data_IF_463174658538
#
_entry.id   IF_463174658538
#
_cell.length_a   1.000
_cell.length_b   1.000
_cell.length_c   1.000
_cell.angle_alpha   90.00
_cell.angle_beta   90.00
_cell.angle_gamma   90.00
#
_symmetry.space_group_name_H-M   'P 1'
#
loop_
_entity.id
_entity.type
_entity.pdbx_description
1 polymer ?
#
# COMPACT_ATOMS: atom_id res chain seq x y z
N UNK A 1 9.51 19.11 22.25
CA UNK A 1 8.76 19.81 22.42
C UNK A 1 8.16 19.65 21.15
N UNK A 2 6.51 19.11 21.20
CA UNK A 2 6.03 19.12 20.03
C UNK A 2 6.66 18.29 19.31
N UNK A 3 7.30 17.24 19.23
CA UNK A 3 7.60 16.12 18.44
C UNK A 3 6.86 14.76 18.88
N UNK A 4 6.77 14.52 20.01
CA UNK A 4 6.24 13.29 20.45
C UNK A 4 4.76 13.74 21.28
N UNK A 5 3.66 12.92 21.46
CA UNK A 5 2.76 13.18 21.93
C UNK A 5 1.47 12.52 22.28
N UNK A 6 0.83 11.83 22.80
CA UNK A 6 -0.42 11.21 23.02
C UNK A 6 -1.01 11.55 23.94
N UNK A 7 -2.47 12.01 23.63
CA UNK A 7 -3.70 11.99 25.36
C UNK A 7 -3.89 10.82 26.03
N UNK A 8 -4.18 10.26 25.49
CA UNK A 8 -4.22 8.14 26.17
C UNK A 8 -2.61 7.79 25.58
N UNK A 9 -1.70 8.04 25.76
CA UNK A 9 -0.29 7.21 25.60
C UNK A 9 -0.45 6.91 27.05
N UNK A 10 0.39 5.04 26.81
CA UNK A 10 0.66 4.31 27.85
C UNK A 10 -0.82 3.47 28.26
N UNK A 11 -1.82 3.46 28.23
CA UNK A 11 -3.24 3.27 28.75
C UNK A 11 -3.37 2.04 28.59
N UNK A 12 -3.77 0.80 29.75
CA UNK A 12 -3.81 -0.25 29.93
C UNK A 12 -4.19 -1.11 28.38
N UNK A 13 -5.22 -0.55 28.22
CA UNK A 13 -5.72 -1.35 26.85
C UNK A 13 -5.01 -1.13 25.48
N UNK A 14 -4.68 -0.27 25.48
CA UNK A 14 -3.73 0.25 24.46
C UNK A 14 -2.25 -0.74 24.31
N UNK A 15 -1.77 -0.65 25.67
CA UNK A 15 -0.56 -1.51 25.63
C UNK A 15 -1.03 -2.90 25.45
N UNK A 16 -2.20 -3.67 25.93
CA UNK A 16 -2.30 -4.88 26.30
C UNK A 16 -2.71 -5.08 24.07
N UNK A 17 -3.28 -3.95 23.56
CA UNK A 17 -3.52 -4.08 22.56
C UNK A 17 -1.64 -4.24 21.55
N UNK A 18 -0.93 -2.92 22.00
CA UNK A 18 0.03 -3.17 21.62
C UNK A 18 1.23 -4.78 21.43
N UNK A 19 0.94 -5.18 22.25
CA UNK A 19 1.78 -6.74 22.63
C UNK A 19 1.10 -7.56 21.88
N UNK A 20 -0.67 -8.14 21.58
CA UNK A 20 -0.69 -8.55 21.11
C UNK A 20 -0.40 -8.00 19.49
N UNK A 21 -0.23 -7.39 18.78
CA UNK A 21 0.63 -6.89 17.96
C UNK A 21 1.59 -7.26 17.51
N UNK A 22 2.46 -7.14 18.56
CA UNK A 22 4.00 -7.50 18.17
C UNK A 22 3.56 -8.80 18.09
N UNK A 23 3.29 -9.19 18.98
CA UNK A 23 2.94 -11.27 19.66
C UNK A 23 2.69 -11.71 17.63
N UNK A 24 1.40 -11.39 17.30
CA UNK A 24 1.08 -11.84 15.95
C UNK A 24 1.94 -10.83 14.40
N UNK A 25 2.74 -10.25 14.69
CA UNK A 25 3.93 -10.03 13.96
C UNK A 25 4.90 -11.00 13.65
N UNK A 26 5.11 -11.58 15.05
CA UNK A 26 6.34 -12.39 15.29
C UNK A 26 5.73 -13.69 15.20
N UNK A 27 4.48 -14.36 15.47
CA UNK A 27 4.32 -15.35 14.77
C UNK A 27 3.96 -15.94 13.40
N UNK A 28 3.66 -14.75 12.63
CA UNK A 28 3.18 -14.67 11.22
C UNK A 28 4.00 -14.32 10.51
N UNK A 29 5.30 -14.15 10.95
CA UNK A 29 6.24 -12.94 10.29
C UNK A 29 6.20 -11.88 9.03
N UNK A 30 4.96 -11.14 10.01
CA UNK A 30 4.67 -9.88 8.97
C UNK A 30 5.68 -9.06 8.55
N UNK A 31 6.36 -8.58 9.16
CA UNK A 31 7.55 -8.07 8.94
C UNK A 31 8.55 -8.58 7.25
N UNK A 32 8.96 -9.93 7.72
CA UNK A 32 9.40 -10.43 6.24
C UNK A 32 8.15 -11.00 5.21
N UNK A 33 6.89 -10.88 5.47
CA UNK A 33 6.27 -11.09 4.58
C UNK A 33 5.67 -9.14 4.20
N UNK A 34 5.99 -8.49 4.56
CA UNK A 34 5.76 -7.01 4.06
C UNK A 34 6.85 -6.74 3.39
N UNK A 35 7.88 -7.34 3.47
CA UNK A 35 9.43 -7.37 2.76
C UNK A 35 9.27 -7.52 1.14
N UNK A 36 8.59 -9.22 1.61
CA UNK A 36 8.75 -9.86 0.01
C UNK A 36 7.48 -9.46 -0.64
N UNK A 37 6.37 -9.18 0.04
CA UNK A 37 5.44 -8.97 -1.08
C UNK A 37 5.29 -7.75 -1.25
N UNK A 38 6.20 -6.55 -0.62
CA UNK A 38 6.61 -4.95 -1.09
C UNK A 38 7.49 -5.18 -2.44
N UNK A 39 8.55 -5.61 -2.10
CA UNK A 39 9.31 -6.35 -3.13
C UNK A 39 8.44 -6.77 -4.33
N UNK A 40 7.64 -7.10 -4.53
CA UNK A 40 7.26 -8.08 -5.41
C UNK A 40 5.78 -7.01 -6.34
N UNK A 41 5.45 -6.57 -5.54
CA UNK A 41 4.88 -5.42 -5.98
C UNK A 41 5.23 -3.96 -6.54
N UNK A 42 6.71 -3.81 -6.11
CA UNK A 42 7.40 -2.35 -6.46
C UNK A 42 8.23 -3.19 -7.82
N UNK A 43 8.48 -4.15 -7.75
CA UNK A 43 9.46 -4.62 -9.01
C UNK A 43 8.18 -4.90 -10.13
N UNK A 44 7.11 -5.42 -9.76
CA UNK A 44 6.32 -5.68 -11.00
C UNK A 44 6.06 -4.49 -11.68
N UNK A 45 5.12 -3.43 -10.84
CA UNK A 45 4.90 -2.11 -11.42
C UNK A 45 5.40 -1.50 -11.71
N UNK A 46 7.17 -1.83 -11.19
CA UNK A 46 8.00 -0.34 -12.20
C UNK A 46 8.28 -1.32 -13.62
N UNK A 47 8.49 -2.90 -13.61
CA UNK A 47 8.40 -3.56 -15.08
C UNK A 47 7.23 -3.36 -15.70
N UNK A 48 5.89 -3.23 -15.41
CA UNK A 48 4.90 -2.96 -16.04
C UNK A 48 4.93 -1.13 -16.85
N UNK A 49 5.00 -0.56 -16.00
CA UNK A 49 5.56 1.07 -16.35
C UNK A 49 6.22 0.90 -17.04
N UNK A 50 7.93 0.62 -17.05
CA UNK A 50 9.01 0.53 -17.97
C UNK A 50 8.36 -0.05 -19.60
N UNK A 51 7.38 -1.54 -19.46
CA UNK A 51 7.37 -2.00 -20.39
C UNK A 51 5.53 -1.34 -21.12
N UNK A 52 5.59 -0.11 -20.73
CA UNK A 52 4.34 0.52 -21.21
C UNK A 52 2.85 0.06 -20.80
N UNK A 53 2.56 -0.80 -20.15
CA UNK A 53 1.66 -1.29 -19.68
C UNK A 53 0.49 -0.60 -18.40
N UNK A 54 1.25 0.47 -17.78
CA UNK A 54 0.65 1.38 -16.93
C UNK A 54 0.69 2.57 -16.99
N UNK A 55 0.32 3.06 -18.31
CA UNK A 55 -0.66 4.68 -19.05
C UNK A 55 -0.33 5.27 -18.03
N UNK A 56 -0.09 6.75 -17.74
CA UNK A 56 0.44 7.52 -16.62
C UNK A 56 0.86 7.33 -15.22
N UNK A 57 1.84 6.48 -15.12
CA UNK A 57 2.69 5.85 -14.04
C UNK A 57 4.31 5.99 -14.31
N UNK A 58 4.56 7.03 -14.10
CA UNK A 58 5.70 7.57 -14.36
C UNK A 58 7.10 7.54 -13.18
N UNK A 59 6.57 7.12 -11.61
CA UNK A 59 7.33 6.18 -10.25
C UNK A 59 6.54 6.00 -9.97
N UNK A 60 7.43 4.75 -9.13
CA UNK A 60 6.80 3.40 -8.20
C UNK A 60 7.60 3.85 -7.29
N UNK A 61 7.62 4.07 -6.03
CA UNK A 61 8.82 3.69 -5.17
C UNK A 61 8.05 3.58 -3.45
N UNK A 62 8.98 3.19 -2.64
CA UNK A 62 8.14 2.51 -1.12
C UNK A 62 9.23 2.01 -0.42
N UNK A 63 8.95 1.12 0.36
CA UNK A 63 9.21 0.49 1.13
C UNK A 63 8.53 -0.47 1.95
N UNK A 64 8.71 -1.95 1.85
CA UNK A 64 7.93 -2.74 2.29
C UNK A 64 6.11 -2.78 1.69
N UNK A 65 5.50 -2.73 2.61
CA UNK A 65 4.26 -2.26 1.62
C UNK A 65 3.43 -0.92 2.25
N UNK A 66 4.99 -0.16 2.49
CA UNK A 66 4.20 1.30 2.67
C UNK A 66 4.74 1.99 0.82
N UNK A 67 3.93 2.05 -0.30
CA UNK A 67 4.28 2.08 -1.79
C UNK A 67 3.40 3.28 -2.29
N UNK A 68 4.12 4.08 -2.82
CA UNK A 68 3.50 5.10 -3.50
C UNK A 68 3.78 5.06 -5.26
N UNK A 69 2.94 5.36 -5.81
CA UNK A 69 2.38 5.40 -7.25
C UNK A 69 2.23 7.08 -7.56
N UNK A 70 3.37 7.33 -8.50
CA UNK A 70 2.57 8.65 -8.91
C UNK A 70 2.49 8.88 -10.45
N UNK A 71 2.01 9.53 -10.31
CA UNK A 71 0.98 9.12 -11.84
C UNK A 71 1.26 10.91 -12.31
N UNK A 72 0.97 10.78 -13.98
CA UNK A 72 1.18 12.15 -14.53
C UNK A 72 -0.62 12.97 -15.25
N UNK A 73 -1.26 11.95 -14.00
CA UNK A 73 -2.75 12.55 -14.11
C UNK A 73 -3.37 12.83 -12.74
N UNK A 74 -4.09 13.78 -12.36
CA UNK A 74 -5.02 13.44 -11.15
C UNK A 74 -5.31 12.34 -10.26
N UNK A 75 -4.76 11.76 -9.02
CA UNK A 75 -5.09 10.42 -8.73
C UNK A 75 -6.57 9.90 -8.55
N UNK A 76 -7.44 11.18 -9.24
CA UNK A 76 -9.19 10.96 -8.53
C UNK A 76 -9.79 10.03 -9.26
N UNK A 77 -10.10 9.82 -10.48
CA UNK A 77 -10.44 9.31 -11.00
C UNK A 77 -9.61 7.99 -11.00
N UNK A 78 -8.67 7.49 -11.25
CA UNK A 78 -8.08 5.73 -11.18
C UNK A 78 -8.68 5.73 -9.74
N UNK A 79 -8.48 6.44 -8.75
CA UNK A 79 -8.52 5.99 -7.42
C UNK A 79 -10.26 5.60 -7.11
N UNK A 80 -11.23 6.36 -7.86
CA UNK A 80 -12.81 6.14 -7.60
C UNK A 80 -12.87 5.41 -8.52
N UNK A 81 -12.74 4.83 -9.70
CA UNK A 81 -12.27 3.36 -10.62
C UNK A 81 -11.55 1.96 -9.68
N UNK A 82 -10.68 2.56 -8.76
CA UNK A 82 -10.42 1.41 -8.08
C UNK A 82 -11.72 0.77 -7.05
N UNK A 83 -11.87 1.82 -6.17
CA UNK A 83 -12.99 1.57 -5.44
C UNK A 83 -14.72 1.14 -5.80
N UNK A 84 -15.13 2.05 -6.63
CA UNK A 84 -16.31 1.61 -7.20
C UNK A 84 -16.55 0.37 -8.14
N UNK A 85 -15.45 0.08 -9.67
CA UNK A 85 -15.28 -0.98 -10.47
C UNK A 85 -14.62 -2.20 -9.68
N UNK A 86 -14.04 -2.13 -8.65
CA UNK A 86 -12.90 -3.22 -8.22
C UNK A 86 -12.86 -3.42 -6.64
N UNK A 87 -13.43 -2.28 -6.02
CA UNK A 87 -13.91 -2.64 -4.77
C UNK A 87 -12.26 -1.96 -3.86
N UNK A 88 -11.42 -1.65 -4.24
CA UNK A 88 -9.87 -1.91 -4.08
C UNK A 88 -10.03 -0.02 -3.36
N UNK A 89 -9.32 -0.43 -1.89
CA UNK A 89 -9.41 1.17 -1.34
C UNK A 89 -7.86 1.49 -0.93
N UNK A 90 -7.57 2.72 -1.77
CA UNK A 90 -6.20 3.21 -1.61
C UNK A 90 -6.17 4.52 -0.70
N UNK A 91 -5.52 4.70 -0.23
CA UNK A 91 -4.75 6.69 0.08
C UNK A 91 -4.38 7.08 -1.01
N UNK A 92 -4.05 8.17 -0.51
CA UNK A 92 -3.76 9.24 -1.64
C UNK A 92 -2.27 10.39 -0.98
N UNK A 93 -2.12 11.21 -1.81
CA UNK A 93 -0.84 12.29 -1.02
C UNK A 93 -0.37 13.45 -2.53
N UNK A 94 -0.35 14.41 -1.99
CA UNK A 94 -0.63 15.21 -2.99
C UNK A 94 -1.94 15.51 -3.79
N UNK A 95 -1.61 15.75 -5.10
CA UNK A 95 -2.64 15.70 -6.62
C UNK A 95 -2.44 14.40 -7.35
N UNK A 96 -1.25 13.38 -7.21
CA UNK A 96 -1.59 13.12 -8.42
C UNK A 96 -0.58 11.49 -8.29
N UNK A 97 -0.58 11.38 -6.51
CA UNK A 97 -0.24 9.88 -6.07
C UNK A 97 -1.08 9.37 -5.19
N UNK A 98 -0.58 8.13 -5.37
CA UNK A 98 -1.65 6.87 -4.89
C UNK A 98 -0.87 5.79 -3.82
N UNK A 99 -0.99 6.20 -3.08
CA UNK A 99 -0.73 5.87 -1.62
C UNK A 99 -1.20 4.03 -1.39
N UNK A 100 -0.07 3.06 -1.42
CA UNK A 100 -1.08 1.85 -0.98
C UNK A 100 -0.34 1.98 0.78
N UNK A 101 -1.11 0.83 1.31
CA UNK A 101 -1.14 0.59 2.91
C UNK A 101 -1.37 -0.61 2.74
N UNK A 102 -1.41 -1.10 2.36
CA UNK A 102 -2.36 -2.90 2.44
C UNK A 102 -1.73 -3.55 3.93
N UNK A 103 -2.67 -4.53 4.36
CA UNK A 103 -2.42 -5.18 5.61
C UNK A 103 -1.00 -5.94 5.57
N UNK A 104 -0.32 -6.08 6.01
CA UNK A 104 0.74 -7.00 6.59
C UNK A 104 0.72 -8.47 6.27
N UNK A 105 -0.38 -9.28 6.49
CA UNK A 105 -0.85 -10.08 6.11
C UNK A 105 -1.49 -10.76 4.67
N UNK A 106 -1.19 -9.28 3.68
CA UNK A 106 -1.24 -9.80 2.69
C UNK A 106 -0.96 -10.73 1.80
N UNK A 107 -1.40 -11.33 0.96
CA UNK A 107 -1.07 -12.61 0.18
C UNK A 107 -0.23 -12.47 -0.82
N UNK A 108 0.50 -13.33 -1.54
CA UNK A 108 0.81 -12.89 -2.92
C UNK A 108 -0.35 -12.84 -4.13
N UNK A 109 -1.05 -14.16 -3.60
CA UNK A 109 -2.42 -13.60 -4.38
C UNK A 109 -3.43 -12.36 -4.52
N UNK A 110 -3.18 -11.93 -3.54
CA UNK A 110 -4.46 -10.60 -3.10
C UNK A 110 -3.18 -9.71 -4.09
N UNK A 111 -2.39 -9.76 -3.68
CA UNK A 111 -0.80 -8.65 -4.55
C UNK A 111 -0.87 -8.78 -6.23
N UNK A 112 -1.25 -9.88 -6.29
CA UNK A 112 -1.06 -10.09 -8.47
C UNK A 112 -2.41 -9.92 -8.21
N UNK A 113 -3.81 -9.67 -7.70
CA UNK A 113 -5.10 -8.95 -8.06
C UNK A 113 -5.23 -7.77 -8.40
N UNK A 114 -4.31 -7.16 -7.24
CA UNK A 114 -4.46 -5.46 -7.23
C UNK A 114 -4.09 -4.97 -8.42
N UNK A 115 -2.62 -5.90 -9.06
CA UNK A 115 -2.02 -4.99 -10.03
C UNK A 115 -3.09 -5.29 -11.22
N UNK A 116 -3.74 -6.65 -11.75
CA UNK A 116 -4.22 -6.58 -12.55
C UNK A 116 -5.56 -5.31 -13.14
N UNK A 117 -6.24 -5.05 -11.61
CA UNK A 117 -7.67 -4.22 -11.15
C UNK A 117 -6.98 -2.85 -11.62
N UNK A 118 -5.58 -2.56 -11.25
CA UNK A 118 -5.13 -1.25 -11.31
C UNK A 118 -4.86 -1.09 -12.64
N UNK A 119 -3.68 -2.63 -13.71
CA UNK A 119 -4.24 -2.27 -14.98
C UNK A 119 -5.42 -1.48 -15.95
N UNK A 120 -6.26 -2.27 -15.05
CA UNK A 120 -7.88 -2.15 -15.76
C UNK A 120 -8.24 -0.42 -15.36
N UNK A 121 -8.12 -0.13 -14.25
CA UNK A 121 -8.38 1.83 -14.08
C UNK A 121 -7.56 2.22 -15.27
N UNK A 122 -6.27 1.92 -15.30
CA UNK A 122 -5.50 3.27 -16.06
C UNK A 122 -5.45 2.76 -17.65
N UNK A 123 -6.04 1.86 -18.34
CA UNK A 123 -6.47 1.73 -19.66
C UNK A 123 -7.69 2.69 -20.08
#
# INVERSE_FOLDING_TARGET
YGELGTTFGGNHLGCAGAIAVLDVKEQEKLVENAAKIGDYLISTLTAEMQAGNLPHVIDVRGMGLMIGIELDIPYKEPRTRLIKEHHCFTGCSGTNVIRLLPPLCITMDEAQQFIEKFKQVLI
#
